data_IF_759783618025
#
_entry.id   IF_759783618025
#
_cell.length_a   1.000
_cell.length_b   1.000
_cell.length_c   1.000
_cell.angle_alpha   90.00
_cell.angle_beta   90.00
_cell.angle_gamma   90.00
#
_symmetry.space_group_name_H-M   'P 1'
#
loop_
_entity.id
_entity.type
_entity.pdbx_description
1 polymer ?
#
# COMPACT_ATOMS: atom_id res chain seq x y z
N UNK A 1 -7.18 -1.41 1.97
CA UNK A 1 -8.21 -0.08 2.25
C UNK A 1 -8.73 -0.26 3.97
N UNK A 2 -8.61 -1.61 4.62
CA UNK A 2 -9.10 -1.55 5.62
C UNK A 2 -7.99 -0.77 7.19
N UNK A 3 -6.62 -0.96 6.35
CA UNK A 3 -5.79 0.17 7.33
C UNK A 3 -5.71 1.21 7.21
N UNK A 4 -6.42 1.62 6.78
CA UNK A 4 -6.99 3.11 6.38
C UNK A 4 -9.36 2.91 6.82
N UNK A 5 -8.81 2.51 8.35
CA UNK A 5 -10.53 2.69 9.08
C UNK A 5 -9.89 3.28 10.76
N UNK A 6 -10.97 3.53 10.89
CA UNK A 6 -11.06 3.88 12.44
C UNK A 6 -10.52 3.41 13.32
N UNK A 7 -11.03 2.29 13.31
CA UNK A 7 -10.80 0.36 14.35
C UNK A 7 -9.65 0.11 14.10
N UNK A 8 -8.75 0.58 12.79
CA UNK A 8 -7.32 -0.38 12.63
C UNK A 8 -6.21 0.17 13.65
N UNK A 9 -5.99 -0.98 14.38
CA UNK A 9 -5.02 -0.53 14.87
C UNK A 9 -3.74 -0.33 14.92
N UNK A 10 -3.60 0.45 13.89
CA UNK A 10 -2.22 1.12 13.30
C UNK A 10 -2.04 2.36 13.72
N UNK A 11 -0.79 3.00 13.89
CA UNK A 11 -0.60 4.54 13.78
C UNK A 11 -1.01 5.73 13.51
N UNK A 12 -1.74 6.82 13.56
CA UNK A 12 -2.27 7.60 12.46
C UNK A 12 -1.38 7.97 11.85
N UNK A 13 -0.04 8.01 12.01
CA UNK A 13 0.86 8.14 10.84
C UNK A 13 0.58 7.77 9.56
N UNK A 14 0.17 6.16 9.67
CA UNK A 14 0.15 5.47 8.51
C UNK A 14 -0.90 5.77 7.64
N UNK A 15 -1.69 6.10 8.43
CA UNK A 15 -3.54 6.66 8.14
C UNK A 15 -3.49 7.69 7.54
N UNK A 16 -2.37 8.77 7.96
CA UNK A 16 -2.24 10.03 7.70
C UNK A 16 -1.13 9.63 5.90
N UNK A 17 -0.41 9.16 6.38
CA UNK A 17 0.32 8.52 4.88
C UNK A 17 -0.08 7.94 3.66
N UNK A 18 -1.24 7.19 3.76
CA UNK A 18 -2.05 6.66 2.76
C UNK A 18 -3.45 7.62 2.74
N UNK A 19 -3.72 8.65 3.39
CA UNK A 19 -4.61 10.00 2.57
C UNK A 19 -3.47 10.53 1.44
N UNK A 20 -2.25 10.89 2.06
CA UNK A 20 -1.61 11.38 1.14
C UNK A 20 -1.13 11.09 -0.14
N UNK A 21 -1.10 10.27 -0.25
CA UNK A 21 -0.66 9.06 -1.45
C UNK A 21 -0.88 9.15 -2.17
N UNK A 22 -0.88 9.21 -3.41
CA UNK A 22 -1.21 9.28 -5.04
C UNK A 22 -0.91 7.72 -5.63
N UNK A 23 -1.48 7.46 -6.49
CA UNK A 23 -0.98 5.83 -7.29
C UNK A 23 0.35 6.09 -7.74
N UNK A 24 0.91 7.09 -7.99
CA UNK A 24 2.41 7.49 -8.22
C UNK A 24 3.01 7.26 -7.20
N UNK A 25 2.94 7.31 -5.66
CA UNK A 25 3.64 6.93 -4.84
C UNK A 25 4.29 5.83 -4.37
N UNK A 26 3.32 4.85 -5.46
CA UNK A 26 3.72 3.47 -4.65
C UNK A 26 4.98 3.08 -5.76
N UNK A 27 6.17 2.08 -5.61
CA UNK A 27 7.04 1.77 -6.11
C UNK A 27 7.35 -0.03 -6.47
N UNK A 28 7.30 -0.58 -7.35
CA UNK A 28 7.71 -1.80 -7.01
C UNK A 28 9.39 -2.18 -6.83
N UNK A 29 9.63 -2.94 -6.31
CA UNK A 29 10.99 -3.19 -5.59
C UNK A 29 11.51 -4.83 -5.61
N UNK A 30 12.68 -5.19 -5.18
CA UNK A 30 12.73 -6.84 -4.71
C UNK A 30 12.98 -7.61 -6.31
N UNK A 31 12.47 -6.81 -7.31
CA UNK A 31 12.73 -7.98 -8.54
C UNK A 31 13.92 -8.61 -9.00
N UNK A 32 15.14 -8.13 -8.23
CA UNK A 32 16.30 -8.86 -8.49
C UNK A 32 16.09 -10.34 -7.87
N UNK A 33 15.76 -9.98 -6.60
CA UNK A 33 15.75 -11.07 -5.62
C UNK A 33 14.50 -12.16 -5.96
N UNK A 34 13.48 -11.93 -6.96
CA UNK A 34 12.58 -12.45 -7.03
C UNK A 34 11.60 -12.96 -6.02
N UNK A 35 11.74 -11.78 -5.29
CA UNK A 35 10.47 -11.42 -4.50
C UNK A 35 10.06 -10.29 -4.57
N UNK A 36 9.10 -9.87 -5.55
CA UNK A 36 8.42 -8.49 -6.46
C UNK A 36 7.81 -8.58 -5.54
N UNK A 37 7.69 -6.80 -4.98
CA UNK A 37 6.75 -6.24 -3.68
C UNK A 37 6.16 -5.19 -4.21
N UNK A 38 5.06 -4.50 -4.37
CA UNK A 38 4.77 -2.94 -4.40
C UNK A 38 4.58 -2.33 -3.39
N UNK A 39 4.72 -1.47 -2.84
CA UNK A 39 5.44 -0.45 -1.75
C UNK A 39 4.98 0.75 -1.60
N UNK A 40 4.66 1.59 -0.77
CA UNK A 40 4.49 2.80 -0.89
C UNK A 40 5.82 3.36 -1.00
N UNK A 41 6.00 4.80 -1.77
CA UNK A 41 7.47 5.13 -1.56
C UNK A 41 8.00 6.32 -0.56
N UNK A 42 9.14 5.67 0.44
CA UNK A 42 9.31 6.60 1.25
C UNK A 42 10.89 6.50 1.41
N UNK A 43 11.85 6.85 2.86
CA UNK A 43 12.90 6.84 2.72
C UNK A 43 13.96 4.95 2.53
N UNK A 44 13.26 4.40 3.27
CA UNK A 44 13.79 3.18 3.12
C UNK A 44 13.59 2.54 1.85
N UNK A 45 12.30 2.99 1.18
CA UNK A 45 12.30 2.28 -0.38
C UNK A 45 13.46 2.88 -1.37
N UNK A 46 13.58 4.46 -1.60
CA UNK A 46 14.60 4.54 -2.02
C UNK A 46 16.33 4.34 -1.37
N UNK A 47 16.54 3.71 -0.48
CA UNK A 47 17.78 3.13 -0.32
C UNK A 47 17.72 1.82 -0.88
N UNK A 48 16.29 0.91 -0.52
CA UNK A 48 16.20 0.07 -1.53
C UNK A 48 16.73 -0.56 -2.81
N UNK A 49 16.01 0.67 -3.63
CA UNK A 49 16.45 1.17 -5.13
C UNK A 49 17.64 1.76 -5.67
N UNK A 50 18.55 2.15 -4.67
CA UNK A 50 20.09 2.68 -4.78
C UNK A 50 20.54 1.50 -4.78
N UNK A 51 20.15 0.47 -3.81
CA UNK A 51 20.82 -0.98 -3.87
C UNK A 51 20.65 -1.95 -4.96
N UNK A 52 19.30 -1.95 -5.51
CA UNK A 52 19.15 -2.78 -6.62
C UNK A 52 19.68 -1.96 -7.39
N UNK A 53 19.86 -1.12 -7.95
CA UNK A 53 20.57 -0.14 -9.08
C UNK A 53 22.50 -0.39 -9.18
N UNK A 54 22.86 -0.55 -8.32
CA UNK A 54 24.33 -0.47 -7.74
C UNK A 54 24.83 -2.27 -7.65
N UNK A 55 23.69 -3.19 -7.27
CA UNK A 55 24.18 -4.65 -7.43
C UNK A 55 23.93 -5.52 -8.35
N UNK A 56 22.51 -4.71 -8.84
CA UNK A 56 21.98 -5.63 -9.90
C UNK A 56 21.39 -6.70 -9.55
N UNK A 57 21.87 -7.79 -10.57
CA UNK A 57 21.10 -9.41 -9.92
C UNK A 57 22.37 -10.07 -8.94
N UNK A 58 23.36 -9.00 -8.74
CA UNK A 58 24.58 -9.51 -7.44
C UNK A 58 23.58 -9.43 -6.34
N UNK A 59 22.77 -8.49 -6.47
CA UNK A 59 22.05 -8.20 -5.21
C UNK A 59 21.52 -9.39 -3.77
N UNK A 60 21.80 -9.51 -2.81
CA UNK A 60 21.36 -10.39 -1.67
C UNK A 60 20.41 -9.92 -1.08
N UNK A 61 19.26 -10.95 -0.24
CA UNK A 61 18.62 -9.99 0.83
C UNK A 61 19.18 -9.66 2.35
N UNK A 62 20.68 -9.86 2.39
CA UNK A 62 21.35 -9.45 3.27
C UNK A 62 21.46 -7.91 3.52
N UNK A 63 21.34 -7.48 1.47
CA UNK A 63 21.41 -5.98 1.44
C UNK A 63 20.73 -5.11 1.99
N UNK A 64 19.41 -5.75 2.09
CA UNK A 64 18.44 -5.21 1.92
C UNK A 64 17.71 -5.03 3.36
N UNK A 65 18.05 -6.42 4.27
CA UNK A 65 17.76 -7.01 5.68
C UNK A 65 17.11 -5.25 6.60
N UNK A 66 18.19 -4.65 6.48
CA UNK A 66 17.89 -3.65 7.07
C UNK A 66 16.22 -2.51 7.24
N UNK A 67 15.76 -2.75 5.83
CA UNK A 67 14.60 -1.73 5.47
C UNK A 67 13.16 -2.54 4.93
N UNK A 68 13.54 -4.57 5.52
CA UNK A 68 12.15 -4.61 4.89
C UNK A 68 12.59 -5.51 6.50
N UNK A 69 13.40 -6.37 7.26
CA UNK A 69 13.09 -7.06 7.76
C UNK A 69 13.33 -6.72 9.41
N UNK A 70 11.51 -7.62 10.20
CA UNK A 70 11.26 -6.89 11.13
C UNK A 70 10.39 -5.56 11.56
N UNK A 71 10.55 -4.53 10.32
CA UNK A 71 10.06 -3.18 10.20
C UNK A 71 8.82 -2.51 10.50
N UNK A 72 7.69 -3.59 10.03
CA UNK A 72 6.15 -3.64 10.49
C UNK A 72 6.12 -3.11 11.79
N UNK A 73 6.35 -3.49 13.10
CA UNK A 73 6.26 -2.81 14.32
C UNK A 73 6.43 -1.47 14.27
N UNK A 74 7.96 -1.08 13.82
CA UNK A 74 7.86 0.48 13.78
C UNK A 74 7.21 1.14 13.04
N UNK A 75 6.61 0.57 12.12
CA UNK A 75 6.21 1.49 10.76
C UNK A 75 4.57 1.54 11.35
N UNK A 76 3.54 0.11 11.35
CA UNK A 76 2.50 0.30 12.31
C UNK A 76 1.83 0.72 13.34
N UNK A 77 3.03 0.23 14.35
CA UNK A 77 2.82 0.70 15.85
C UNK A 77 3.17 1.82 16.29
N UNK A 78 4.93 1.44 15.67
CA UNK A 78 5.20 3.30 16.72
C UNK A 78 5.19 4.38 15.60
N UNK A 79 4.34 4.30 14.11
CA UNK A 79 4.13 5.80 13.23
C UNK A 79 5.34 5.94 12.56
N UNK A 80 6.79 5.29 12.57
CA UNK A 80 7.71 5.36 11.84
C UNK A 80 7.98 4.83 10.27
N UNK A 81 6.99 5.29 9.37
CA UNK A 81 6.42 5.59 8.13
C UNK A 81 7.60 5.18 6.95
N UNK A 82 8.71 5.95 7.59
CA UNK A 82 10.52 5.73 6.67
C UNK A 82 11.42 4.82 7.50
N UNK A 83 10.57 4.03 8.92
CA UNK A 83 11.51 2.86 9.10
C UNK A 83 11.71 1.89 8.49
N UNK A 84 10.83 1.43 6.70
CA UNK A 84 11.11 0.19 6.54
C UNK A 84 10.02 0.04 5.41
N UNK A 85 10.17 -0.65 4.38
CA UNK A 85 9.07 -0.90 2.97
C UNK A 85 8.02 -1.53 3.52
N UNK A 86 6.59 -1.00 3.02
CA UNK A 86 5.76 -2.11 3.42
C UNK A 86 4.73 -1.70 2.41
N UNK A 87 4.06 -2.60 1.88
CA UNK A 87 2.92 -3.19 1.19
C UNK A 87 2.21 -1.98 0.90
N UNK A 88 1.83 -1.85 -0.15
CA UNK A 88 0.66 -0.49 -0.76
C UNK A 88 0.28 -0.47 -2.12
N UNK A 89 -0.41 -0.82 -2.45
CA UNK A 89 -1.04 -1.16 -4.10
C UNK A 89 -1.49 0.37 -4.64
N UNK A 90 -1.05 0.74 -5.75
CA UNK A 90 -1.80 1.83 -6.47
C UNK A 90 -3.16 2.29 -5.81
N UNK A 91 -3.99 1.22 -5.16
CA UNK A 91 -5.33 2.00 -5.49
C UNK A 91 -5.12 3.09 -4.40
N UNK A 92 -4.23 3.07 -3.88
CA UNK A 92 -3.79 4.10 -2.30
C UNK A 92 -4.92 5.23 -3.01
N UNK A 93 -4.28 5.69 -4.45
CA UNK A 93 -4.75 7.24 -5.07
C UNK A 93 -6.06 7.14 -4.80
N UNK A 94 -7.43 6.10 -4.63
CA UNK A 94 -8.56 6.19 -4.21
C UNK A 94 -9.10 6.69 -2.93
N UNK A 95 -8.00 6.32 -2.09
CA UNK A 95 -8.16 6.30 -0.23
C UNK A 95 -8.39 7.79 -0.34
N UNK A 96 -9.05 8.60 -0.01
CA UNK A 96 -9.27 9.73 0.25
C UNK A 96 -10.05 9.94 1.66
N UNK A 97 -10.69 9.37 2.67
CA UNK A 97 -11.42 9.42 3.95
C UNK A 97 -10.48 7.83 4.88
N UNK A 98 -10.94 8.11 5.75
CA UNK A 98 -11.01 7.12 7.04
C UNK A 98 -12.43 7.18 7.65
N UNK A 99 -12.96 6.25 6.50
CA UNK A 99 -14.53 5.65 7.41
C UNK A 99 -13.95 4.60 8.30
N UNK A 100 -15.59 4.43 9.03
CA UNK A 100 -15.53 3.07 10.01
C UNK A 100 -15.78 2.43 9.30
N UNK A 101 -15.11 0.94 9.81
CA UNK A 101 -14.69 -0.40 8.80
C UNK A 101 -16.69 -0.90 8.71
N UNK A 102 -17.46 -0.73 9.37
CA UNK A 102 -19.00 -0.37 8.73
C UNK A 102 -19.33 0.18 7.43
N UNK A 103 -18.89 1.58 7.30
CA UNK A 103 -19.16 2.05 6.70
C UNK A 103 -18.48 1.92 4.85
N UNK A 104 -17.30 1.37 5.63
CA UNK A 104 -16.50 0.82 4.48
C UNK A 104 -16.98 -0.56 3.96
N UNK A 105 -17.62 -1.56 4.01
CA UNK A 105 -18.37 -2.56 3.59
C UNK A 105 -19.69 -1.96 3.40
N UNK A 106 -20.33 -0.69 3.94
CA UNK A 106 -21.73 -0.58 3.34
C UNK A 106 -21.66 -0.16 1.84
N UNK A 107 -20.75 0.87 1.70
CA UNK A 107 -20.30 1.51 0.82
C UNK A 107 -19.75 0.72 -0.44
N UNK A 108 -19.25 -0.57 -0.11
CA UNK A 108 -18.80 -1.33 -0.99
C UNK A 108 -19.33 -2.23 -2.21
N UNK A 109 -20.65 -2.59 -0.84
CA UNK A 109 -21.59 -3.64 -0.99
C UNK A 109 -22.54 -2.69 -2.19
N UNK A 110 -23.28 -1.09 -1.48
CA UNK A 110 -24.03 -0.72 -2.11
C UNK A 110 -23.47 0.04 -3.55
N UNK A 111 -21.96 -0.14 -3.76
CA UNK A 111 -21.09 0.12 -5.06
C UNK A 111 -21.36 -0.40 -6.23
N UNK A 112 -21.11 -2.17 -5.63
CA UNK A 112 -21.22 -3.60 -5.86
C UNK A 112 -22.82 -3.46 -6.74
N UNK A 113 -23.49 -3.56 -5.60
CA UNK A 113 -24.87 -3.40 -6.31
C UNK A 113 -25.57 -2.57 -7.77
N UNK A 114 -24.96 -1.33 -7.48
CA UNK A 114 -24.98 -0.12 -8.85
C UNK A 114 -24.49 -0.81 -9.85
N UNK A 115 -23.26 -1.29 -9.74
CA UNK A 115 -22.26 -1.62 -11.04
C UNK A 115 -23.06 -2.70 -11.62
N UNK A 116 -23.65 -3.64 -10.80
CA UNK A 116 -24.30 -5.32 -11.59
C UNK A 116 -25.57 -4.46 -12.19
N UNK A 117 -26.89 -3.43 -11.07
CA UNK A 117 -28.03 -3.28 -12.01
C UNK A 117 -28.10 -2.03 -12.91
N UNK A 118 -26.82 -1.53 -12.72
CA UNK A 118 -27.07 0.04 -14.20
C UNK A 118 -25.85 -0.17 -15.22
N UNK A 119 -24.80 -0.43 -14.66
CA UNK A 119 -23.96 -0.68 -15.72
C UNK A 119 -23.54 -2.33 -16.58
N UNK A 120 -23.67 -3.02 -15.65
CA UNK A 120 -23.63 -4.53 -16.59
C UNK A 120 -24.81 -4.56 -16.99
N UNK A 121 -26.20 -4.60 -16.59
CA UNK A 121 -27.68 -4.61 -17.05
C UNK A 121 -27.70 -3.69 -18.53
N UNK A 122 -26.71 -2.57 -18.51
CA UNK A 122 -26.86 -1.33 -19.59
C UNK A 122 -25.82 -2.34 -20.68
N UNK A 123 -25.10 -2.73 -20.79
CA UNK A 123 -24.43 -3.54 -21.56
C UNK A 123 -24.90 -4.76 -21.90
N UNK A 124 -26.32 -5.60 -21.73
CA UNK A 124 -26.95 -6.46 -21.95
C UNK A 124 -28.34 -5.66 -22.95
N UNK A 125 -28.64 -4.70 -22.86
CA UNK A 125 -29.65 -4.19 -23.73
C UNK A 125 -29.49 -3.63 -24.82
N UNK A 126 -27.85 -3.09 -25.01
CA UNK A 126 -27.20 -2.79 -26.44
C UNK A 126 -27.47 -3.85 -27.18
#
# INVERSE_FOLDING_TARGET
RFLATQEAPVHQNVKDAILRATELDTRIVMRPLRNTERVLTNAAVERIVAKERELGDRIQFSDIAPEVAGVYKKVLYDGDVDAGAWSCGMVVGLINDIPTARELIERTMARAEALINERLAGLLRA
#
